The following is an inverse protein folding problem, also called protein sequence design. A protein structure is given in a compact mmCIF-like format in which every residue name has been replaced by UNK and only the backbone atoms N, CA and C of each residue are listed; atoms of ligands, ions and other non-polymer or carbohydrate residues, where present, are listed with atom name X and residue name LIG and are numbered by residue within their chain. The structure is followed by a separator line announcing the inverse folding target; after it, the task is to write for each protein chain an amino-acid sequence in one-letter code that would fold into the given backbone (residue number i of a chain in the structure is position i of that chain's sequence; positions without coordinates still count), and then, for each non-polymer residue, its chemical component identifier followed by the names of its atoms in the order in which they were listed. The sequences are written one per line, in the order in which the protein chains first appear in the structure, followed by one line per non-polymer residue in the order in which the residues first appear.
data_IF_988652203661
#
_entry.id   IF_988652203661
#
_cell.length_a   1.000
_cell.length_b   1.000
_cell.length_c   1.000
_cell.angle_alpha   90.00
_cell.angle_beta   90.00
_cell.angle_gamma   90.00
#
_symmetry.space_group_name_H-M   'P 1'
#
loop_
_entity.id
_entity.type
_entity.pdbx_description
1 polymer ?
#
# COMPACT_ATOMS: atom_id res chain seq x y z
N UNK A 1 -65.17 18.07 -7.23
CA UNK A 1 -65.02 16.67 -7.95
C UNK A 1 -64.49 17.47 -9.62
N UNK A 2 -63.47 17.55 -9.75
CA UNK A 2 -63.00 17.96 -11.10
C UNK A 2 -62.76 16.49 -12.13
N UNK A 3 -63.68 16.39 -13.35
CA UNK A 3 -63.76 15.11 -14.24
C UNK A 3 -62.26 15.61 -14.99
N UNK A 4 -62.03 14.76 -15.37
CA UNK A 4 -60.39 14.82 -15.98
C UNK A 4 -61.00 14.91 -17.52
N UNK A 5 -59.90 15.58 -18.39
CA UNK A 5 -60.48 16.00 -19.72
C UNK A 5 -60.45 14.56 -20.82
N UNK A 6 -59.50 13.74 -20.24
CA UNK A 6 -59.19 12.70 -20.97
C UNK A 6 -59.19 11.41 -19.86
N UNK A 7 -59.35 10.28 -21.28
CA UNK A 7 -59.15 8.67 -19.66
C UNK A 7 -57.52 8.68 -19.50
N UNK A 8 -57.08 9.58 -20.72
CA UNK A 8 -55.33 9.65 -20.16
C UNK A 8 -54.89 10.37 -19.32
N UNK A 9 -55.83 11.45 -18.94
CA UNK A 9 -54.79 11.62 -17.80
C UNK A 9 -54.30 11.44 -16.45
N UNK A 10 -53.29 11.24 -16.46
CA UNK A 10 -52.62 10.76 -15.25
C UNK A 10 -51.56 9.60 -15.54
N UNK A 11 -51.82 9.08 -16.55
CA UNK A 11 -50.96 7.89 -17.08
C UNK A 11 -49.48 8.76 -17.52
N UNK A 12 -48.30 8.17 -17.19
CA UNK A 12 -47.15 8.57 -17.25
C UNK A 12 -46.90 8.64 -18.72
N UNK A 13 -46.16 9.79 -19.09
CA UNK A 13 -46.02 9.89 -20.43
C UNK A 13 -44.78 9.25 -20.92
N UNK A 14 -44.85 8.53 -22.14
CA UNK A 14 -43.78 7.82 -22.70
C UNK A 14 -42.73 8.05 -22.23
N UNK A 15 -42.55 9.34 -22.54
CA UNK A 15 -40.87 10.17 -22.63
C UNK A 15 -40.46 9.61 -20.89
N UNK A 16 -41.20 9.84 -19.69
CA UNK A 16 -40.76 9.76 -18.31
C UNK A 16 -40.61 8.23 -18.35
N UNK A 17 -41.48 7.49 -19.10
CA UNK A 17 -41.00 5.65 -18.77
C UNK A 17 -39.69 5.41 -19.72
N UNK A 18 -39.35 6.39 -20.81
CA UNK A 18 -37.96 5.82 -21.39
C UNK A 18 -36.83 6.40 -21.03
N UNK A 19 -37.16 7.54 -19.67
CA UNK A 19 -35.85 8.05 -19.04
C UNK A 19 -35.73 7.40 -18.32
N UNK A 20 -36.51 6.57 -17.62
CA UNK A 20 -36.41 5.62 -16.07
C UNK A 20 -35.95 4.61 -16.83
N UNK A 21 -36.23 3.70 -17.89
CA UNK A 21 -35.32 2.71 -18.49
C UNK A 21 -34.38 2.96 -18.96
N UNK A 22 -33.97 4.24 -19.25
CA UNK A 22 -32.17 4.43 -19.39
C UNK A 22 -31.22 4.71 -18.23
N UNK A 23 -32.02 5.42 -17.17
CA UNK A 23 -31.28 5.26 -15.98
C UNK A 23 -31.44 3.78 -15.43
N UNK A 24 -32.19 2.75 -15.32
CA UNK A 24 -31.82 1.83 -14.93
C UNK A 24 -30.84 1.21 -15.58
N UNK A 25 -30.68 1.21 -16.86
CA UNK A 25 -29.87 0.58 -17.84
C UNK A 25 -28.08 0.96 -17.38
N UNK A 26 -28.15 2.22 -17.26
CA UNK A 26 -26.88 3.07 -17.08
C UNK A 26 -26.50 2.63 -15.76
N UNK A 27 -27.35 2.63 -14.64
CA UNK A 27 -27.05 1.84 -13.29
C UNK A 27 -26.44 0.79 -13.63
N UNK A 28 -27.36 -0.44 -14.33
CA UNK A 28 -27.32 -1.98 -14.43
C UNK A 28 -25.81 -2.00 -14.96
N UNK A 29 -25.60 -1.32 -16.15
CA UNK A 29 -24.21 -1.15 -17.12
C UNK A 29 -22.85 -0.60 -15.82
N UNK A 30 -23.12 0.27 -15.27
CA UNK A 30 -21.88 0.73 -13.67
C UNK A 30 -21.50 -0.23 -12.85
N UNK A 31 -23.12 -0.80 -12.83
CA UNK A 31 -22.86 -2.25 -11.43
C UNK A 31 -21.96 -3.39 -11.86
N UNK A 32 -22.10 -3.56 -13.42
CA UNK A 32 -21.88 -4.50 -14.29
C UNK A 32 -20.07 -4.47 -14.74
N UNK A 33 -20.08 -2.88 -14.61
CA UNK A 33 -18.70 -2.81 -14.86
C UNK A 33 -17.69 -2.70 -13.38
N UNK A 34 -18.59 -2.33 -12.05
CA UNK A 34 -17.67 -2.83 -10.31
C UNK A 34 -17.37 -4.15 -10.46
N UNK A 35 -18.59 -5.19 -10.67
CA UNK A 35 -18.77 -6.65 -10.80
C UNK A 35 -17.21 -7.01 -11.57
N UNK A 36 -17.28 -6.53 -12.76
CA UNK A 36 -15.75 -7.06 -14.07
C UNK A 36 -14.91 -6.55 -13.50
N UNK A 37 -14.44 -5.22 -12.83
CA UNK A 37 -13.59 -4.92 -11.86
C UNK A 37 -13.06 -5.45 -10.53
N UNK A 38 -14.02 -6.02 -9.84
CA UNK A 38 -13.91 -6.71 -9.02
C UNK A 38 -13.10 -8.61 -9.16
N UNK A 39 -13.90 -8.99 -10.18
CA UNK A 39 -13.47 -10.11 -10.81
C UNK A 39 -12.40 -10.45 -11.96
N UNK A 40 -11.98 -9.04 -12.21
CA UNK A 40 -11.03 -8.71 -12.78
C UNK A 40 -9.33 -8.19 -11.52
N UNK A 41 -9.90 -8.57 -10.45
CA UNK A 41 -8.64 -7.77 -9.25
C UNK A 41 -8.52 -6.61 -9.21
N UNK A 42 -9.52 -5.81 -9.72
CA UNK A 42 -8.31 -4.37 -9.54
C UNK A 42 -9.14 -3.37 -8.41
N UNK A 43 -10.18 -4.34 -7.80
CA UNK A 43 -10.63 -3.69 -6.73
C UNK A 43 -9.69 -4.55 -5.26
N UNK A 44 -9.12 -5.39 -5.65
CA UNK A 44 -8.36 -6.08 -4.12
C UNK A 44 -7.00 -5.29 -3.22
N UNK A 45 -6.94 -6.09 -2.37
CA UNK A 45 -5.50 -5.87 -2.23
C UNK A 45 -4.15 -6.23 -2.62
N UNK A 46 -3.34 -5.29 -2.89
CA UNK A 46 -1.87 -5.74 -4.02
C UNK A 46 -0.81 -5.30 -3.11
N UNK A 47 -0.06 -6.08 -3.36
CA UNK A 47 1.52 -5.57 -2.76
C UNK A 47 2.61 -5.66 -4.07
N UNK A 48 3.49 -5.06 -4.44
CA UNK A 48 4.64 -4.06 -5.23
C UNK A 48 5.98 -4.47 -4.56
N UNK A 49 6.63 -4.34 -5.10
CA UNK A 49 8.16 -4.05 -5.11
C UNK A 49 8.83 -2.85 -5.48
N UNK A 50 9.32 -2.06 -4.66
CA UNK A 50 10.41 -0.57 -5.41
C UNK A 50 11.53 -1.19 -5.35
N UNK A 51 12.95 -0.89 -6.25
CA UNK A 51 13.81 -1.30 -5.86
C UNK A 51 14.55 0.65 -6.54
N UNK A 52 15.90 -0.08 -5.54
CA UNK A 52 16.62 1.60 -6.31
C UNK A 52 18.63 0.61 -6.01
N UNK A 53 19.48 0.86 -7.03
CA UNK A 53 20.51 0.56 -7.15
C UNK A 53 21.43 1.73 -7.47
N UNK A 54 22.77 1.52 -6.80
CA UNK A 54 23.35 2.42 -6.36
C UNK A 54 25.14 1.96 -5.64
N UNK A 55 26.19 2.52 -6.71
CA UNK A 55 27.13 2.12 -5.79
C UNK A 55 27.56 0.57 -5.80
N UNK A 56 27.11 -0.23 -6.47
CA UNK A 56 26.99 -1.77 -5.99
C UNK A 56 26.50 -2.12 -5.03
N UNK A 57 25.03 -1.19 -4.20
CA UNK A 57 24.45 -1.58 -3.69
C UNK A 57 23.41 -1.89 -4.37
N UNK A 58 22.11 -2.69 -3.99
CA UNK A 58 20.71 -2.64 -4.01
C UNK A 58 19.48 -2.91 -2.83
N UNK A 59 19.06 -2.49 -3.43
CA UNK A 59 17.79 -2.85 -2.49
C UNK A 59 16.56 -2.74 -2.85
N UNK A 60 15.73 -3.45 -2.68
CA UNK A 60 14.75 -3.84 -3.20
C UNK A 60 13.53 -3.98 -1.38
N UNK A 61 12.16 -3.30 -1.72
CA UNK A 61 11.26 -3.00 -1.01
C UNK A 61 9.97 -4.00 -1.55
N UNK A 62 9.26 -4.92 -0.79
CA UNK A 62 7.99 -5.42 -1.09
C UNK A 62 7.57 -5.08 -0.02
N UNK A 63 6.54 -4.39 -0.31
CA UNK A 63 5.12 -3.66 0.33
C UNK A 63 3.70 -3.29 -0.15
N UNK A 64 3.08 -3.50 0.32
CA UNK A 64 1.28 -3.36 0.23
C UNK A 64 1.23 -2.16 -0.10
N UNK A 65 1.29 -2.05 -1.65
CA UNK A 65 0.39 -0.57 -2.36
C UNK A 65 -0.83 -0.21 -2.08
N UNK A 66 -1.87 -1.57 -2.34
CA UNK A 66 -3.26 -1.11 -1.64
C UNK A 66 -3.85 -2.27 -0.94
N UNK A 67 -3.96 -2.01 0.79
CA UNK A 67 -4.66 -2.65 1.58
C UNK A 67 -5.84 -2.42 2.18
N UNK A 68 -5.82 -2.77 3.22
CA UNK A 68 -7.31 -2.72 4.26
C UNK A 68 -6.93 -2.60 5.57
N UNK A 69 -7.67 -1.86 6.29
CA UNK A 69 -7.35 -1.77 7.57
C UNK A 69 -7.66 -3.22 7.86
N UNK A 70 -6.93 -3.71 9.24
CA UNK A 70 -6.81 -4.84 9.84
C UNK A 70 -6.57 -6.44 8.99
N UNK A 71 -5.77 -5.97 8.19
CA UNK A 71 -4.91 -7.51 7.64
C UNK A 71 -3.83 -7.37 8.14
N UNK A 72 -3.11 -8.14 7.32
CA UNK A 72 -1.52 -8.47 7.73
C UNK A 72 -1.18 -7.94 6.04
N UNK A 73 0.16 -7.83 6.15
CA UNK A 73 0.44 -6.96 4.98
C UNK A 73 2.18 -7.52 4.76
N UNK A 74 2.77 -7.52 3.45
CA UNK A 74 3.85 -7.69 3.56
C UNK A 74 4.77 -6.18 3.33
N UNK A 75 6.02 -6.24 4.32
CA UNK A 75 7.12 -5.27 4.66
C UNK A 75 7.97 -5.93 4.77
N UNK A 76 8.60 -5.71 3.71
CA UNK A 76 10.45 -6.77 3.74
C UNK A 76 11.08 -5.90 3.06
N UNK A 77 12.02 -5.76 3.23
CA UNK A 77 13.18 -5.11 3.02
C UNK A 77 14.09 -6.12 2.55
N UNK A 78 14.83 -6.12 1.06
CA UNK A 78 16.28 -6.97 1.24
C UNK A 78 17.05 -5.82 0.33
N UNK A 79 18.20 -5.75 0.82
CA UNK A 79 19.73 -5.26 0.78
C UNK A 79 20.56 -6.53 0.06
N UNK A 80 21.16 -6.23 -1.00
CA UNK A 80 22.06 -7.13 -1.49
C UNK A 80 23.37 -5.72 -2.24
N UNK A 81 24.40 -5.96 -1.55
CA UNK A 81 25.65 -5.66 -1.76
C UNK A 81 26.87 -6.37 -2.67
N UNK A 82 27.30 -6.12 -3.84
CA UNK A 82 27.96 -6.90 -4.53
C UNK A 82 29.77 -7.35 -3.90
N UNK A 83 30.19 -8.46 -3.41
CA UNK A 83 31.48 -8.88 -2.82
C UNK A 83 31.17 -8.97 -0.95
N UNK A 84 29.96 -8.62 -0.50
CA UNK A 84 29.69 -8.35 0.65
C UNK A 84 29.54 -7.75 2.01
N UNK A 85 29.10 -7.96 2.91
CA UNK A 85 29.29 -6.83 3.84
C UNK A 85 30.49 -6.65 4.61
N UNK A 86 30.83 -5.43 4.59
CA UNK A 86 32.40 -5.69 5.71
C UNK A 86 31.81 -5.29 7.03
N UNK A 87 31.19 -4.11 7.40
CA UNK A 87 30.08 -3.90 8.56
C UNK A 87 28.95 -4.15 8.71
N UNK A 88 27.69 -4.12 9.67
CA UNK A 88 26.86 -4.41 10.10
C UNK A 88 26.14 -2.87 9.61
N UNK A 89 25.07 -3.36 8.57
CA UNK A 89 24.38 -2.80 7.64
C UNK A 89 23.21 -1.79 8.66
N UNK A 90 23.06 -0.54 7.98
CA UNK A 90 21.90 0.06 8.88
C UNK A 90 21.16 0.58 7.84
N UNK A 91 19.59 0.24 8.26
CA UNK A 91 18.38 0.74 7.62
C UNK A 91 17.95 2.10 8.17
N UNK A 92 17.68 3.28 7.46
CA UNK A 92 16.82 4.34 7.66
C UNK A 92 15.71 4.28 7.17
N UNK A 93 14.41 4.50 7.78
CA UNK A 93 13.50 4.58 7.19
C UNK A 93 12.08 5.71 7.87
N UNK A 94 11.91 6.04 7.21
CA UNK A 94 10.77 7.27 7.42
C UNK A 94 9.76 6.53 8.44
N UNK A 95 9.47 7.14 10.17
CA UNK A 95 9.15 6.57 11.21
C UNK A 95 7.55 6.63 11.28
N UNK A 96 7.26 7.76 10.56
CA UNK A 96 5.50 8.06 10.90
C UNK A 96 4.86 7.16 9.60
N UNK A 97 5.23 6.23 8.64
CA UNK A 97 4.97 5.03 7.75
C UNK A 97 4.57 4.21 8.83
N UNK A 98 5.01 3.48 10.07
CA UNK A 98 4.87 2.52 10.78
C UNK A 98 3.81 2.87 11.65
N UNK A 99 3.17 4.23 11.83
CA UNK A 99 1.71 4.41 12.18
C UNK A 99 0.89 4.24 11.91
N UNK A 100 1.02 3.39 10.66
CA UNK A 100 -0.28 2.37 10.32
C UNK A 100 -0.37 1.21 10.79
N UNK A 101 0.57 0.21 11.21
CA UNK A 101 0.35 -0.78 11.39
C UNK A 101 0.13 -0.84 13.27
N UNK A 102 -0.05 -1.77 13.58
CA UNK A 102 0.05 -2.34 15.48
C UNK A 102 1.31 -2.45 15.49
N UNK A 103 1.79 -2.33 16.84
CA UNK A 103 3.34 -2.17 17.18
C UNK A 103 3.62 -4.06 17.12
N UNK A 104 4.73 -3.99 15.94
CA UNK A 104 4.93 -5.56 15.92
C UNK A 104 6.30 -5.97 15.59
N UNK A 105 7.46 -6.48 15.75
CA UNK A 105 8.51 -6.94 15.48
C UNK A 105 9.47 -6.65 14.44
N UNK A 106 10.56 -6.67 13.73
CA UNK A 106 11.66 -7.04 12.72
C UNK A 106 12.24 -8.63 12.98
N UNK A 107 12.43 -8.92 11.91
CA UNK A 107 13.25 -10.19 11.68
C UNK A 107 14.01 -10.24 10.47
N UNK A 108 14.83 -10.30 10.79
CA UNK A 108 15.89 -10.80 12.22
C UNK A 108 15.46 -9.12 13.32
N UNK A 109 15.33 -8.77 14.09
CA UNK A 109 15.41 -8.26 15.33
C UNK A 109 16.90 -7.26 14.93
N UNK A 110 16.76 -6.10 15.08
CA UNK A 110 18.09 -5.07 14.90
C UNK A 110 18.81 -5.44 16.17
N UNK A 111 19.94 -5.01 15.86
CA UNK A 111 21.01 -5.15 16.98
C UNK A 111 21.42 -3.67 17.87
N UNK A 112 21.01 -2.78 17.43
CA UNK A 112 20.68 -1.43 17.69
C UNK A 112 19.46 -0.89 16.91
N UNK A 113 18.92 0.18 17.81
CA UNK A 113 17.89 1.33 17.04
C UNK A 113 18.08 2.54 17.61
N UNK A 114 17.70 3.67 16.59
CA UNK A 114 17.33 5.04 16.99
C UNK A 114 16.60 5.65 16.63
N UNK A 115 16.13 6.97 16.67
CA UNK A 115 15.15 7.73 16.21
C UNK A 115 15.35 9.04 16.33
N UNK A 116 15.39 9.95 15.32
CA UNK A 116 15.71 11.42 15.23
C UNK A 116 14.40 11.93 15.01
N UNK A 117 13.87 13.10 14.25
CA UNK A 117 11.86 13.47 14.45
C UNK A 117 11.45 13.03 13.26
N UNK A 118 12.28 11.96 12.15
CA UNK A 118 11.03 11.59 11.50
C UNK A 118 11.88 10.20 10.76
N UNK A 119 13.07 9.65 11.07
CA UNK A 119 13.70 8.36 10.50
C UNK A 119 14.20 7.95 11.93
N UNK A 120 13.72 6.31 11.49
CA UNK A 120 13.98 5.43 12.07
C UNK A 120 15.57 4.57 11.54
N UNK A 121 16.70 4.41 12.32
CA UNK A 121 17.45 3.93 12.15
C UNK A 121 17.64 2.40 12.60
N UNK A 122 17.48 1.19 12.06
CA UNK A 122 17.51 0.41 12.42
C UNK A 122 19.17 -0.50 11.70
N UNK A 123 19.87 -0.98 12.59
CA UNK A 123 21.03 -1.62 12.43
C UNK A 123 21.50 -3.26 12.40
N UNK A 124 21.29 -3.72 11.73
CA UNK A 124 21.37 -5.15 11.39
C UNK A 124 22.94 -5.99 11.13
N UNK A 125 22.92 -7.10 12.29
CA UNK A 125 24.43 -7.23 12.13
C UNK A 125 24.68 -8.08 10.72
N UNK A 126 25.59 -8.05 10.19
CA UNK A 126 25.93 -8.46 8.82
C UNK A 126 25.54 -9.80 8.65
N UNK A 127 24.51 -10.08 7.46
CA UNK A 127 24.69 -11.83 6.76
C UNK A 127 25.96 -12.02 6.58
N UNK A 128 25.86 -13.88 7.11
CA UNK A 128 27.13 -13.90 5.86
C UNK A 128 26.65 -14.21 4.07
N UNK A 129 27.58 -13.97 3.42
CA UNK A 129 27.16 -13.27 2.15
C UNK A 129 26.94 -11.97 1.62
N UNK A 130 26.30 -12.23 0.39
CA UNK A 130 26.07 -10.45 -0.35
C UNK A 130 24.62 -10.08 0.27
N UNK A 131 23.89 -11.11 0.78
CA UNK A 131 22.27 -10.18 0.99
C UNK A 131 21.84 -10.95 2.09
N UNK A 132 21.10 -9.29 2.38
CA UNK A 132 20.26 -9.55 3.53
C UNK A 132 19.45 -9.02 3.70
N UNK A 133 17.87 -9.85 4.55
CA UNK A 133 16.53 -9.93 4.39
C UNK A 133 16.07 -9.31 5.66
N UNK A 134 15.20 -8.30 5.80
CA UNK A 134 14.57 -8.10 6.90
C UNK A 134 12.81 -7.42 6.54
N UNK A 135 12.00 -8.53 7.57
CA UNK A 135 11.07 -8.66 6.86
C UNK A 135 10.34 -7.88 8.66
N UNK A 136 9.34 -7.16 8.22
CA UNK A 136 8.77 -6.61 9.83
C UNK A 136 7.24 -7.25 9.45
N UNK A 137 6.86 -7.86 10.91
CA UNK A 137 5.26 -8.63 10.77
C UNK A 137 4.11 -7.44 10.64
N UNK A 138 4.07 -7.06 9.36
CA UNK A 138 3.13 -5.97 8.81
C UNK A 138 1.75 -6.06 9.64
N UNK A 139 0.71 -5.71 10.59
CA UNK A 139 -0.52 -5.58 10.46
C UNK A 139 -0.98 -4.65 10.67
N UNK A 140 -2.08 -4.41 9.89
CA UNK A 140 -3.13 -2.44 9.74
C UNK A 140 -3.34 -2.35 10.52
N UNK A 141 -3.55 -1.55 11.30
CA UNK A 141 -4.44 -1.33 12.48
C UNK A 141 -6.18 -0.91 12.03
N UNK A 142 -6.96 -1.85 12.92
CA UNK A 142 -8.38 -1.14 12.42
C UNK A 142 -8.74 -0.09 12.20
N UNK A 143 -8.13 1.09 12.87
CA UNK A 143 -8.19 2.56 13.03
C UNK A 143 -8.38 2.90 11.85
N UNK A 144 -6.73 3.07 10.90
CA UNK A 144 -5.82 3.28 9.87
C UNK A 144 -7.10 3.53 9.39
N UNK A 145 -7.48 4.54 8.14
CA UNK A 145 -8.38 4.76 7.76
C UNK A 145 -7.68 5.64 6.34
N UNK A 146 -6.43 5.82 6.77
CA UNK A 146 -5.53 6.53 5.80
C UNK A 146 -4.26 6.16 5.66
N UNK A 147 -3.90 5.77 4.26
CA UNK A 147 -2.49 5.06 3.97
C UNK A 147 -1.08 6.42 4.31
N UNK A 148 0.01 5.64 4.39
CA UNK A 148 0.98 6.38 4.56
C UNK A 148 2.12 5.89 3.15
N UNK A 149 2.95 7.32 2.95
CA UNK A 149 3.90 7.31 2.07
C UNK A 149 5.41 7.06 3.11
N UNK A 150 6.52 6.78 2.80
CA UNK A 150 7.75 6.31 3.41
C UNK A 150 8.76 6.47 2.64
N UNK A 151 10.24 6.50 3.27
CA UNK A 151 11.11 6.49 2.07
C UNK A 151 12.22 4.83 3.40
N UNK A 152 12.62 4.13 2.02
CA UNK A 152 13.83 3.38 3.14
C UNK A 152 14.95 3.39 2.40
N UNK A 153 15.75 3.31 3.41
CA UNK A 153 17.34 3.61 3.05
C UNK A 153 18.41 2.65 3.37
N UNK A 154 19.51 2.38 2.76
CA UNK A 154 20.72 1.49 3.30
C UNK A 154 21.77 2.81 3.90
N UNK A 155 22.13 3.09 4.88
CA UNK A 155 23.12 3.47 5.53
C UNK A 155 24.41 3.14 5.60
N UNK A 156 25.53 2.96 4.71
CA UNK A 156 27.08 3.10 4.87
C UNK A 156 27.82 4.42 4.88
N UNK A 157 28.56 3.67 5.94
CA UNK A 157 29.72 5.18 6.37
C UNK A 157 28.81 6.19 6.41
N UNK A 158 27.77 5.99 7.08
CA UNK A 158 26.59 7.81 7.37
C UNK A 158 26.81 8.57 6.33
N UNK A 159 26.29 7.40 5.24
CA UNK A 159 25.55 8.42 3.57
C UNK A 159 24.73 7.01 3.79
N UNK A 160 23.62 8.06 2.76
CA UNK A 160 22.82 6.91 2.40
C UNK A 160 23.34 6.39 0.48
N UNK A 161 23.29 5.44 0.52
CA UNK A 161 24.12 4.80 -0.69
C UNK A 161 22.67 4.11 -1.73
N UNK A 162 21.74 3.58 -1.02
CA UNK A 162 20.28 3.47 -1.41
C UNK A 162 19.16 3.66 -1.59
N UNK A 163 18.12 4.41 -1.28
CA UNK A 163 16.83 4.61 -1.07
C UNK A 163 15.71 4.34 -2.26
N UNK A 164 14.37 4.03 -1.77
CA UNK A 164 13.49 3.42 -2.08
C UNK A 164 12.58 4.52 -1.64
N UNK A 165 11.65 5.53 -2.41
CA UNK A 165 9.92 5.58 -1.84
C UNK A 165 9.21 5.07 -2.26
N UNK A 166 8.14 4.47 -1.35
CA UNK A 166 6.60 3.75 -1.13
C UNK A 166 5.69 4.30 -0.40
N UNK A 167 4.26 4.19 -0.86
CA UNK A 167 3.20 4.29 -0.82
C UNK A 167 2.17 3.18 -0.35
N UNK A 168 1.79 3.20 0.55
CA UNK A 168 0.55 2.15 1.06
C UNK A 168 -0.90 2.95 0.99
N UNK A 169 -1.78 2.79 0.38
CA UNK A 169 -2.86 3.38 -0.26
C UNK A 169 -4.35 2.31 0.55
N UNK A 170 -4.96 2.79 2.01
CA UNK A 170 -5.96 2.34 2.39
C UNK A 170 -6.98 2.29 2.06
N UNK A 171 -7.96 1.11 1.68
CA UNK A 171 -8.98 1.03 0.71
C UNK A 171 -9.71 1.42 1.65
N UNK A 172 -10.95 1.95 1.83
CA UNK A 172 -12.74 1.87 3.01
C UNK A 172 -12.59 0.29 2.79
#
# INVERSE_FOLDING_TARGET
MRIPASTLDGLESTSEARAAVWLRRAFLVLLLCFVAAGLAGLLGVRSTTSEASESGWTLSLRHAAVARPGLDVPWEVTVTHAGGFDDDVTIAVTGAYFDIFETQGFNPEPSDETRDADTRYLTFKKPEGDTLIISYDAYIQPASQIGRSGTVSVVDDGQRVASVDFHTFLMP
#
